data_IF_325263571578
#
_entry.id   IF_325263571578
#
_cell.length_a   1.000
_cell.length_b   1.000
_cell.length_c   1.000
_cell.angle_alpha   90.00
_cell.angle_beta   90.00
_cell.angle_gamma   90.00
#
_symmetry.space_group_name_H-M   'P 1'
#
loop_
_entity.id
_entity.type
_entity.pdbx_description
1 polymer ?
#
# COMPACT_ATOMS: atom_id res chain seq x y z
N UNK A 1 9.56 -8.75 -5.34
CA UNK A 1 9.12 -7.32 -5.50
C UNK A 1 8.78 -7.47 -3.76
N UNK A 2 9.20 -5.52 -3.64
CA UNK A 2 8.86 -5.64 -2.50
C UNK A 2 7.71 -4.83 -2.27
N UNK A 3 6.34 -5.53 -1.58
CA UNK A 3 4.92 -4.12 -1.51
C UNK A 3 5.72 -3.82 0.00
N UNK A 4 5.29 -2.80 0.04
CA UNK A 4 4.75 -2.02 1.25
C UNK A 4 3.63 -1.60 1.24
N UNK A 5 2.48 -1.19 2.29
CA UNK A 5 1.66 -0.42 2.86
C UNK A 5 2.00 0.35 3.45
N UNK A 6 2.21 2.03 3.25
CA UNK A 6 1.81 2.86 3.97
C UNK A 6 0.60 3.35 4.53
N UNK A 7 0.11 2.72 5.96
CA UNK A 7 -0.82 3.95 6.51
C UNK A 7 -0.52 4.43 7.76
N UNK A 8 -1.85 4.75 7.61
CA UNK A 8 -2.24 5.39 9.31
C UNK A 8 -2.53 4.11 10.74
N UNK A 9 -1.79 4.30 11.54
CA UNK A 9 -2.15 4.07 12.65
C UNK A 9 -3.37 3.41 12.76
N UNK A 10 -4.75 4.45 12.51
CA UNK A 10 -6.10 4.13 12.15
C UNK A 10 -6.84 4.21 11.59
N UNK A 11 -6.21 3.59 10.30
CA UNK A 11 -6.65 3.31 8.67
C UNK A 11 -7.69 1.98 8.93
N UNK A 12 -8.75 2.75 8.82
CA UNK A 12 -10.23 1.79 8.89
C UNK A 12 -10.18 0.65 7.91
N UNK A 13 -9.61 0.89 6.45
CA UNK A 13 -9.50 0.32 5.45
C UNK A 13 -8.40 -0.82 5.07
N UNK A 14 -7.71 -0.57 6.00
CA UNK A 14 -6.06 -1.51 6.32
C UNK A 14 -7.00 -3.09 5.95
N UNK A 15 -7.50 -3.75 6.88
CA UNK A 15 -8.09 -4.82 6.96
C UNK A 15 -9.23 -5.15 5.30
N UNK A 16 -9.20 -4.61 4.60
CA UNK A 16 -9.76 -4.76 3.28
C UNK A 16 -8.42 -4.88 2.31
N UNK A 17 -7.85 -4.14 2.24
CA UNK A 17 -6.22 -4.16 1.69
C UNK A 17 -5.73 -5.36 1.59
N UNK A 18 -5.38 -5.54 2.92
CA UNK A 18 -4.83 -7.00 3.21
C UNK A 18 -5.85 -8.21 3.02
N UNK A 19 -6.70 -8.22 3.13
CA UNK A 19 -7.42 -9.46 2.52
C UNK A 19 -7.18 -9.05 0.71
N UNK A 20 -7.64 -8.31 0.18
CA UNK A 20 -7.35 -7.91 -1.44
C UNK A 20 -6.31 -8.91 -1.95
N UNK A 21 -4.81 -8.39 -1.19
CA UNK A 21 -3.63 -8.92 -1.19
C UNK A 21 -3.42 -10.28 -1.28
N UNK A 22 -3.51 -10.61 0.14
CA UNK A 22 -3.88 -11.96 0.39
C UNK A 22 -4.75 -13.40 -0.38
N UNK A 23 -5.58 -12.61 -1.01
CA UNK A 23 -6.23 -13.40 -2.43
C UNK A 23 -5.38 -13.24 -3.39
N UNK A 24 -4.84 -12.91 -3.79
CA UNK A 24 -3.58 -12.54 -4.92
C UNK A 24 -1.97 -12.95 -4.62
N UNK A 25 -2.11 -13.74 -3.33
CA UNK A 25 -0.97 -14.86 -2.92
C UNK A 25 0.15 -13.52 -2.75
N UNK A 26 0.13 -12.21 -2.36
CA UNK A 26 0.74 -11.07 -2.49
C UNK A 26 1.53 -11.07 -0.97
N UNK A 27 2.91 -11.36 -1.07
CA UNK A 27 3.42 -10.75 0.45
C UNK A 27 3.58 -9.61 0.68
N UNK A 28 3.44 -8.83 1.90
CA UNK A 28 3.37 -7.39 2.00
C UNK A 28 3.95 -6.79 3.74
N UNK A 29 5.10 -5.46 3.51
CA UNK A 29 4.96 -5.45 4.77
C UNK A 29 4.39 -3.62 5.65
N UNK A 30 3.84 -3.78 6.42
CA UNK A 30 2.81 -2.77 6.89
C UNK A 30 3.81 -1.97 7.54
N UNK A 31 3.63 -0.57 6.77
CA UNK A 31 4.65 0.71 7.87
C UNK A 31 4.12 2.14 8.41
N UNK A 32 3.69 2.50 9.30
CA UNK A 32 2.80 3.91 9.61
C UNK A 32 3.71 4.77 9.17
N UNK A 33 2.79 5.97 8.68
CA UNK A 33 2.55 7.55 8.16
C UNK A 33 3.18 8.04 9.25
N UNK A 34 3.14 7.74 10.72
CA UNK A 34 3.78 8.46 12.03
C UNK A 34 4.98 7.89 12.50
N UNK A 35 5.32 7.00 11.91
CA UNK A 35 6.54 6.73 12.23
C UNK A 35 7.29 6.93 10.87
N UNK A 36 7.22 7.61 9.75
CA UNK A 36 8.15 7.26 8.91
C UNK A 36 7.62 9.28 7.70
N UNK A 37 7.79 9.93 8.46
CA UNK A 37 7.58 11.34 8.37
C UNK A 37 8.10 11.58 6.99
N UNK A 38 9.58 10.84 6.70
CA UNK A 38 10.44 11.09 5.61
C UNK A 38 9.96 10.56 4.20
N UNK A 39 9.01 9.46 4.56
CA UNK A 39 8.60 8.80 3.20
C UNK A 39 7.20 9.83 2.53
N UNK A 40 6.37 9.97 3.66
CA UNK A 40 4.82 11.23 3.51
C UNK A 40 5.37 12.18 2.53
N UNK A 41 7.10 12.54 2.71
CA UNK A 41 7.60 13.96 1.87
C UNK A 41 8.25 13.33 0.61
N UNK A 42 8.65 12.87 0.80
CA UNK A 42 9.29 11.66 -0.62
C UNK A 42 8.51 11.22 -1.64
N UNK A 43 7.49 10.83 -1.03
CA UNK A 43 6.69 10.13 -2.15
C UNK A 43 5.32 11.50 -2.12
N UNK A 44 5.07 12.31 -1.43
CA UNK A 44 4.54 13.08 -1.83
C UNK A 44 2.98 12.70 -1.42
N UNK A 45 2.95 11.82 -0.25
CA UNK A 45 1.95 11.40 0.63
C UNK A 45 0.89 11.95 1.08
N UNK A 46 -0.60 12.10 0.29
CA UNK A 46 -1.32 13.26 1.07
C UNK A 46 -2.53 12.78 1.64
N UNK A 47 -3.09 11.07 1.43
CA UNK A 47 -3.82 10.01 2.28
C UNK A 47 -3.26 8.99 2.05
N UNK A 48 -4.23 8.14 3.17
CA UNK A 48 -4.21 6.59 3.70
C UNK A 48 -5.14 6.21 2.76
N UNK A 49 -4.83 4.72 2.50
CA UNK A 49 -3.89 3.56 2.28
C UNK A 49 -3.17 3.77 1.15
N UNK A 50 -1.64 3.84 1.00
CA UNK A 50 -0.96 3.55 0.15
C UNK A 50 -0.13 2.47 0.03
N UNK A 51 -0.35 1.75 -1.26
CA UNK A 51 0.81 0.75 -1.76
C UNK A 51 1.87 1.62 -2.26
N UNK A 52 3.25 0.93 -1.81
CA UNK A 52 4.57 1.67 -2.47
C UNK A 52 4.85 -0.07 -2.75
N UNK A 53 5.44 0.13 -4.23
CA UNK A 53 6.04 -1.66 -4.90
C UNK A 53 7.43 -0.75 -5.22
N UNK A 54 8.70 -1.74 -4.68
CA UNK A 54 10.01 -1.43 -5.15
C UNK A 54 10.60 -0.21 -4.93
N UNK A 55 9.74 0.47 -3.91
CA UNK A 55 10.01 2.05 -3.12
C UNK A 55 9.42 2.76 -4.06
N UNK A 56 8.52 2.80 -4.86
CA UNK A 56 7.67 3.51 -5.67
C UNK A 56 6.30 3.28 -5.35
N UNK A 57 5.53 4.60 -5.21
CA UNK A 57 3.97 4.94 -4.85
C UNK A 57 3.58 4.61 -6.64
N UNK A 58 2.90 3.51 -5.93
CA UNK A 58 1.56 2.44 -6.72
C UNK A 58 0.31 2.55 -6.88
N UNK A 59 0.12 2.53 -5.26
CA UNK A 59 -1.09 3.38 -5.62
C UNK A 59 -1.27 4.73 -3.89
N UNK A 60 -2.46 5.45 -4.06
CA UNK A 60 -2.91 6.48 -2.96
C UNK A 60 -4.09 5.83 -2.48
N UNK A 61 -4.73 4.92 -2.86
CA UNK A 61 -5.84 4.49 -2.42
C UNK A 61 -5.94 2.98 -1.99
N UNK A 62 -7.20 2.70 -1.65
CA UNK A 62 -7.80 1.00 -1.91
C UNK A 62 -7.63 1.00 -3.35
N UNK A 63 -7.03 0.04 -4.11
CA UNK A 63 -7.36 -0.69 -5.37
C UNK A 63 -8.24 -1.69 -5.20
N UNK A 64 -8.77 -2.17 -6.43
CA UNK A 64 -9.30 -2.97 -6.61
C UNK A 64 -8.53 -4.13 -6.61
N UNK A 65 -9.26 -5.59 -6.66
CA UNK A 65 -8.79 -6.96 -6.89
C UNK A 65 -8.22 -6.87 -8.49
N UNK A 66 -8.91 -6.35 -9.33
CA UNK A 66 -9.01 -5.91 -10.71
C UNK A 66 -7.54 -5.39 -11.18
N UNK A 67 -7.66 -4.10 -10.24
CA UNK A 67 -6.41 -3.08 -10.57
C UNK A 67 -4.81 -3.83 -10.20
N UNK A 68 -4.72 -4.42 -8.98
CA UNK A 68 -3.70 -5.26 -7.95
C UNK A 68 -3.52 -6.31 -9.46
N UNK A 69 -4.47 -7.07 -9.85
CA UNK A 69 -4.14 -8.36 -10.89
C UNK A 69 -3.43 -7.57 -11.80
N UNK A 70 -3.94 -6.83 -12.35
CA UNK A 70 -3.32 -6.20 -13.29
C UNK A 70 -2.07 -4.79 -13.57
N UNK A 71 -1.34 -4.71 -12.17
CA UNK A 71 -0.43 -4.04 -11.56
C UNK A 71 0.94 -5.06 -11.92
N UNK A 72 0.01 -6.34 -10.93
CA UNK A 72 0.93 -7.29 -10.50
C UNK A 72 1.32 -8.30 -11.76
N UNK A 73 0.62 -8.28 -12.48
CA UNK A 73 0.68 -9.27 -13.79
C UNK A 73 2.19 -8.85 -14.36
N UNK A 74 2.89 -9.64 -14.34
CA UNK A 74 4.20 -9.77 -14.89
C UNK A 74 4.30 -11.18 -14.36
#
# INVERSE_FOLDING_TARGET
MRVQLLVTKTDFNLPNLENELHNLDINYEVEFVEDHPELVSALNIRHSPNIIVDGKLAFQRVPTEGELKNYFKD
#
